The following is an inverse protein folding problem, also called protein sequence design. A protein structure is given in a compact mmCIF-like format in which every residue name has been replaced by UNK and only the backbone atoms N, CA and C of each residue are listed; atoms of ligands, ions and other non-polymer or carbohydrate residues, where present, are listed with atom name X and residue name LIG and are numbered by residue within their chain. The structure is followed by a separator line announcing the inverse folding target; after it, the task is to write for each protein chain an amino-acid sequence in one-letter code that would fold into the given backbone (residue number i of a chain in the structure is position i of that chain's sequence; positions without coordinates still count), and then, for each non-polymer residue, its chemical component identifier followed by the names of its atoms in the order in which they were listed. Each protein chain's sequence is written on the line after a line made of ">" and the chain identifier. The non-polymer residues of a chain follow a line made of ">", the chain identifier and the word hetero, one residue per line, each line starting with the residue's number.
data_IF_334462656633
#
_entry.id   IF_334462656633
#
_cell.length_a   1.000
_cell.length_b   1.000
_cell.length_c   1.000
_cell.angle_alpha   90.00
_cell.angle_beta   90.00
_cell.angle_gamma   90.00
#
_symmetry.space_group_name_H-M   'P 1'
#
loop_
_entity.id
_entity.type
_entity.pdbx_description
1 polymer ?
#
# COMPACT_ATOMS: atom_id res chain seq x y z
N UNK A 1 15.26 11.16 -7.86
CA UNK A 1 13.93 11.07 -7.22
C UNK A 1 12.82 11.19 -8.17
N UNK A 2 11.83 10.07 -7.45
CA UNK A 2 10.63 9.93 -7.93
C UNK A 2 9.85 11.31 -7.71
N UNK A 3 9.09 11.51 -8.55
CA UNK A 3 7.89 12.71 -7.59
C UNK A 3 6.54 11.82 -7.56
N UNK A 4 6.07 12.19 -6.33
CA UNK A 4 4.82 11.40 -5.77
C UNK A 4 3.56 12.27 -6.95
N UNK A 5 2.83 11.23 -7.22
CA UNK A 5 1.63 11.16 -7.77
C UNK A 5 0.89 12.29 -7.21
N UNK A 6 0.66 13.49 -7.88
CA UNK A 6 -0.38 14.23 -7.51
C UNK A 6 -1.85 13.78 -7.31
N UNK A 7 -2.67 14.80 -6.45
CA UNK A 7 -4.33 13.92 -6.76
C UNK A 7 -4.85 14.62 -8.12
N UNK A 8 -4.42 16.00 -8.70
CA UNK A 8 -4.88 15.76 -9.67
C UNK A 8 -4.46 15.13 -10.90
N UNK A 9 -3.01 14.75 -11.19
CA UNK A 9 -3.05 13.73 -11.84
C UNK A 9 -3.50 12.37 -12.06
N UNK A 10 -3.34 11.70 -10.68
CA UNK A 10 -4.40 10.26 -10.39
C UNK A 10 -5.89 10.64 -10.89
N UNK A 11 -6.17 12.05 -10.26
CA UNK A 11 -7.62 12.38 -11.00
C UNK A 11 -7.97 12.17 -12.91
N UNK A 12 -6.70 12.61 -13.06
CA UNK A 12 -6.75 12.93 -14.99
C UNK A 12 -5.86 11.06 -15.71
N UNK A 13 -5.64 10.49 -14.62
CA UNK A 13 -5.25 9.60 -14.86
C UNK A 13 -6.54 8.80 -15.03
N UNK A 14 -7.80 8.46 -13.93
CA UNK A 14 -8.22 7.37 -13.55
C UNK A 14 -9.62 8.46 -14.75
N UNK A 15 -10.18 9.48 -15.25
CA UNK A 15 -10.82 9.83 -15.87
C UNK A 15 -10.91 9.28 -17.66
N UNK A 16 -9.20 9.60 -17.78
CA UNK A 16 -8.52 8.31 -19.06
C UNK A 16 -8.80 7.51 -19.47
N UNK A 17 -8.59 6.67 -17.93
CA UNK A 17 -9.01 5.20 -18.29
C UNK A 17 -10.82 4.75 -18.46
N UNK A 18 -11.14 5.64 -17.55
CA UNK A 18 -12.67 5.51 -17.86
C UNK A 18 -13.68 5.87 -19.00
N UNK A 19 -13.16 6.52 -19.91
CA UNK A 19 -12.86 7.08 -21.33
C UNK A 19 -12.42 6.26 -22.25
N UNK A 20 -13.08 5.34 -22.93
CA UNK A 20 -12.49 4.70 -24.47
C UNK A 20 -12.31 5.65 -25.16
N UNK A 21 -13.45 6.98 -25.48
CA UNK A 21 -12.95 7.75 -26.12
C UNK A 21 -11.92 8.59 -26.88
N UNK A 22 -11.41 8.81 -25.57
CA UNK A 22 -10.03 9.51 -25.24
C UNK A 22 -8.61 8.94 -25.24
N UNK A 23 -8.87 7.39 -25.63
CA UNK A 23 -7.82 6.53 -25.95
C UNK A 23 -6.72 7.18 -27.34
N UNK A 24 -7.69 7.52 -28.51
CA UNK A 24 -7.55 7.78 -29.77
C UNK A 24 -5.44 8.89 -29.77
N UNK A 25 -5.91 9.26 -28.85
CA UNK A 25 -4.71 10.38 -27.81
C UNK A 25 -3.57 9.85 -27.69
N UNK A 26 -3.80 8.54 -27.13
CA UNK A 26 -2.77 7.58 -26.25
C UNK A 26 -2.10 6.55 -27.43
N UNK A 27 -0.63 6.42 -27.39
CA UNK A 27 0.33 6.14 -27.90
C UNK A 27 -0.42 4.16 -28.49
N UNK A 28 -0.15 3.83 -29.61
CA UNK A 28 -0.77 2.50 -30.03
C UNK A 28 -0.61 1.25 -29.14
N UNK A 29 0.62 1.18 -28.44
CA UNK A 29 1.18 0.66 -27.11
C UNK A 29 0.49 0.27 -26.07
N UNK A 30 -0.26 1.44 -25.65
CA UNK A 30 -1.00 2.15 -24.57
C UNK A 30 -2.51 1.45 -24.47
N UNK A 31 -2.91 1.71 -26.00
CA UNK A 31 -4.21 1.36 -26.62
C UNK A 31 -4.44 0.25 -26.61
N UNK A 32 -3.38 -0.71 -27.15
CA UNK A 32 -3.59 -1.98 -26.93
C UNK A 32 -3.75 -2.89 -25.76
N UNK A 33 -2.90 -2.40 -24.90
CA UNK A 33 -2.47 -2.97 -23.66
C UNK A 33 -4.04 -2.11 -22.80
N UNK A 34 -4.96 -1.30 -22.85
CA UNK A 34 -6.27 -1.08 -22.28
C UNK A 34 -7.19 -1.67 -22.77
N UNK A 35 -7.33 -2.34 -24.25
CA UNK A 35 -8.07 -2.99 -25.13
C UNK A 35 -7.93 -4.70 -24.65
N UNK A 36 -6.92 -5.07 -23.95
CA UNK A 36 -7.03 -6.32 -23.72
C UNK A 36 -7.32 -6.43 -22.30
N UNK A 37 -6.93 -5.06 -21.58
CA UNK A 37 -7.40 -4.97 -20.30
C UNK A 37 -8.90 -5.05 -20.23
N UNK A 38 -9.77 -4.39 -21.16
CA UNK A 38 -11.28 -4.61 -21.22
C UNK A 38 -11.67 -5.82 -21.24
N UNK A 39 -10.85 -6.60 -21.95
CA UNK A 39 -11.03 -8.01 -22.37
C UNK A 39 -10.86 -8.81 -21.50
N UNK A 40 -9.86 -9.02 -20.63
CA UNK A 40 -10.17 -9.54 -19.71
C UNK A 40 -10.18 -9.82 -18.51
N UNK A 41 -10.63 -7.98 -17.92
CA UNK A 41 -11.35 -7.65 -16.81
C UNK A 41 -12.28 -6.56 -17.32
N UNK A 42 -11.65 -5.53 -16.51
CA UNK A 42 -12.80 -4.02 -16.92
C UNK A 42 -11.79 -2.99 -16.53
N UNK A 43 -12.21 -1.65 -17.08
CA UNK A 43 -11.48 -0.55 -16.89
C UNK A 43 -12.63 0.01 -15.74
N UNK A 44 -11.85 0.71 -14.55
CA UNK A 44 -13.04 1.27 -13.64
C UNK A 44 -13.16 2.51 -14.05
N UNK A 45 -15.27 3.31 -14.13
CA UNK A 45 -15.28 3.94 -13.74
C UNK A 45 -14.56 4.88 -13.45
N UNK A 46 -14.40 6.62 -13.18
CA UNK A 46 -13.69 7.43 -12.67
C UNK A 46 -13.46 7.43 -11.18
N UNK A 47 -14.80 7.16 -10.86
CA UNK A 47 -14.92 7.16 -8.96
C UNK A 47 -14.59 5.54 -8.40
N UNK A 48 -14.68 4.46 -9.14
CA UNK A 48 -15.06 3.27 -9.09
C UNK A 48 -13.11 2.90 -8.50
N UNK A 49 -13.46 1.87 -7.09
CA UNK A 49 -11.84 0.86 -7.38
C UNK A 49 -12.67 -0.36 -7.94
N UNK A 50 -11.62 -0.70 -9.19
CA UNK A 50 -11.43 -1.69 -9.39
C UNK A 50 -10.60 -3.12 -8.32
N UNK A 51 -11.07 -4.28 -8.08
CA UNK A 51 -10.20 -4.92 -7.32
C UNK A 51 -9.81 -6.40 -7.99
N UNK A 52 -8.99 -7.01 -8.28
CA UNK A 52 -8.47 -8.11 -9.50
C UNK A 52 -8.17 -9.06 -8.17
N UNK A 53 -8.56 -10.50 -8.39
CA UNK A 53 -8.15 -11.83 -7.76
C UNK A 53 -7.26 -12.88 -8.33
N UNK A 54 -6.83 -13.08 -8.60
CA UNK A 54 -6.26 -14.21 -9.54
C UNK A 54 -5.27 -15.08 -8.90
N UNK A 55 -5.32 -16.53 -8.89
CA UNK A 55 -4.24 -17.39 -8.50
C UNK A 55 -3.06 -16.93 -9.54
N UNK A 56 -1.77 -17.11 -9.15
CA UNK A 56 -0.04 -17.33 -10.13
C UNK A 56 0.66 -18.12 -8.96
N UNK A 57 1.18 -19.12 -9.53
CA UNK A 57 2.31 -20.16 -8.76
C UNK A 57 1.17 -20.79 -7.69
N UNK A 58 1.90 -20.81 -6.80
CA UNK A 58 1.34 -21.32 -5.09
C UNK A 58 0.44 -20.32 -4.76
N UNK A 59 0.32 -19.12 -4.73
CA UNK A 59 0.03 -18.17 -4.33
C UNK A 59 -1.37 -17.31 -4.54
N UNK A 60 -2.28 -16.58 -4.34
CA UNK A 60 -3.22 -15.98 -4.46
C UNK A 60 -3.58 -14.68 -4.34
N UNK A 61 -3.57 -13.85 -5.19
CA UNK A 61 -3.07 -12.22 -5.37
C UNK A 61 -4.20 -11.39 -5.15
N UNK A 62 -4.05 -10.44 -4.35
CA UNK A 62 -5.43 -9.05 -4.62
C UNK A 62 -4.81 -7.86 -5.19
N UNK A 63 -5.13 -7.43 -6.29
CA UNK A 63 -4.35 -6.40 -6.97
C UNK A 63 -6.01 -5.10 -6.75
N UNK A 64 -5.41 -3.95 -6.40
CA UNK A 64 -6.17 -3.01 -6.64
C UNK A 64 -5.58 -1.52 -6.69
N UNK A 65 -6.89 -0.61 -7.79
CA UNK A 65 -6.44 0.50 -8.37
C UNK A 65 -6.47 1.89 -7.37
N UNK A 66 -5.89 2.12 -6.44
CA UNK A 66 -6.64 3.35 -5.89
C UNK A 66 -6.22 4.69 -6.56
N UNK A 67 -5.28 4.78 -7.26
CA UNK A 67 -4.42 6.09 -7.94
C UNK A 67 -3.89 6.93 -6.96
N UNK A 68 -3.92 6.73 -5.73
CA UNK A 68 -3.66 7.50 -5.03
C UNK A 68 -2.02 7.97 -4.47
N UNK A 69 -1.22 7.32 -5.32
CA UNK A 69 -0.02 7.75 -4.72
C UNK A 69 0.69 6.61 -3.60
N UNK A 70 2.35 6.12 -4.09
CA UNK A 70 2.77 5.14 -3.38
C UNK A 70 2.55 5.16 -1.44
N UNK A 71 2.32 6.18 -1.35
CA UNK A 71 2.73 6.44 0.66
C UNK A 71 1.65 5.94 0.96
N UNK A 72 0.44 6.48 0.50
CA UNK A 72 -0.84 6.18 0.72
C UNK A 72 -1.48 4.83 0.65
N UNK A 73 -1.18 4.14 -0.86
CA UNK A 73 -1.01 2.32 -1.05
C UNK A 73 -0.34 1.67 0.06
N UNK A 74 0.91 2.34 0.11
CA UNK A 74 1.70 1.08 1.29
C UNK A 74 1.24 1.35 2.68
N UNK A 75 -0.01 2.47 2.87
CA UNK A 75 -0.36 2.56 4.27
C UNK A 75 -1.90 1.01 4.89
N UNK A 76 -2.49 1.81 3.29
CA UNK A 76 -3.76 0.92 2.68
C UNK A 76 -3.01 -0.91 2.90
N UNK A 77 -1.82 -1.20 2.63
CA UNK A 77 -2.12 -2.07 2.11
C UNK A 77 -1.15 -3.12 3.65
N UNK A 78 -0.68 -1.76 5.14
CA UNK A 78 -0.43 -2.82 5.97
C UNK A 78 -1.40 -3.05 6.46
N UNK A 79 -2.73 -2.29 6.61
CA UNK A 79 -3.70 -2.33 7.14
C UNK A 79 -4.70 -3.37 6.60
N UNK A 80 -5.11 -3.57 4.65
CA UNK A 80 -5.40 -4.45 4.30
C UNK A 80 -4.87 -5.94 4.23
N UNK A 81 -3.49 -5.84 4.76
CA UNK A 81 -2.23 -7.57 5.46
C UNK A 81 -3.06 -7.79 6.32
N UNK A 82 -3.43 -6.91 7.58
CA UNK A 82 -3.91 -7.14 8.70
C UNK A 82 -5.10 -7.76 8.51
N UNK A 83 -6.09 -6.89 8.06
CA UNK A 83 -7.27 -7.59 7.77
C UNK A 83 -7.74 -9.05 7.17
N UNK A 84 -7.00 -9.67 6.31
CA UNK A 84 -6.80 -10.41 5.74
C UNK A 84 -5.90 -11.38 6.93
N UNK A 85 -5.03 -11.47 7.56
CA UNK A 85 -4.99 -12.05 9.05
C UNK A 85 -5.64 -12.71 9.85
N UNK A 86 -6.42 -11.33 9.57
CA UNK A 86 -7.76 -12.14 11.11
C UNK A 86 -8.55 -12.37 10.09
N UNK A 87 -8.98 -12.65 8.87
CA UNK A 87 -9.95 -13.61 7.70
C UNK A 87 -9.29 -14.71 8.03
N UNK A 88 -8.04 -15.36 8.00
CA UNK A 88 -7.44 -16.09 7.76
C UNK A 88 -6.81 -16.94 6.88
N UNK A 89 -6.64 -15.77 6.00
CA UNK A 89 -6.29 -15.61 4.37
C UNK A 89 -5.05 -15.89 4.14
N UNK A 90 -3.88 -15.81 5.44
CA UNK A 90 -2.42 -16.18 5.41
C UNK A 90 -1.37 -14.92 4.72
N UNK A 91 -1.80 -13.86 4.48
CA UNK A 91 -1.41 -13.00 3.79
C UNK A 91 0.46 -13.03 3.81
N UNK A 92 1.03 -13.07 2.65
CA UNK A 92 2.58 -13.44 2.78
C UNK A 92 3.22 -11.96 3.09
N UNK A 93 2.93 -10.94 2.23
CA UNK A 93 3.56 -9.63 1.71
C UNK A 93 2.62 -8.64 0.73
N UNK A 94 3.06 -7.46 0.49
CA UNK A 94 2.48 -6.41 -0.30
C UNK A 94 3.57 -5.78 -0.92
N UNK A 95 3.09 -5.20 -2.18
CA UNK A 95 3.77 -4.36 -3.04
C UNK A 95 2.91 -3.03 -3.57
N UNK A 96 3.75 -1.86 -3.86
CA UNK A 96 2.74 -0.78 -3.85
C UNK A 96 3.87 -0.03 -4.43
N UNK A 97 3.53 0.77 -6.06
CA UNK A 97 3.35 1.94 -6.93
C UNK A 97 2.53 2.83 -6.38
N UNK A 98 3.02 4.05 -7.55
CA UNK A 98 1.92 5.83 -7.32
C UNK A 98 0.56 5.03 -7.91
N UNK A 99 0.25 4.40 -8.54
CA UNK A 99 -1.03 3.34 -9.03
C UNK A 99 -1.71 2.41 -8.69
N UNK A 100 -1.44 1.34 -8.08
CA UNK A 100 -1.74 0.55 -7.26
C UNK A 100 -1.03 -0.60 -6.21
N UNK A 101 -1.73 -1.16 -5.76
CA UNK A 101 -0.97 -2.15 -4.73
C UNK A 101 -1.69 -3.22 -5.00
N UNK A 102 -0.64 -4.57 -4.96
CA UNK A 102 -0.68 -5.80 -5.13
C UNK A 102 -0.59 -6.94 -3.41
N UNK A 103 -1.66 -7.55 -3.02
CA UNK A 103 -1.00 -8.29 -1.47
C UNK A 103 -1.25 -9.65 -2.32
N UNK A 104 -0.74 -10.72 -1.66
CA UNK A 104 -0.56 -12.20 -2.01
C UNK A 104 -0.19 -13.11 -0.70
N UNK A 105 -0.78 -14.19 -1.05
CA UNK A 105 -1.06 -14.95 0.33
C UNK A 105 -1.33 -16.14 0.09
N UNK A 106 -1.65 -17.70 0.67
CA UNK A 106 -1.71 -18.69 0.65
C UNK A 106 -3.25 -18.98 0.42
N UNK A 107 -3.87 -18.12 0.99
CA UNK A 107 -5.87 -18.28 0.81
C UNK A 107 -6.13 -17.59 -0.60
N UNK A 108 -6.92 -18.34 -1.11
CA UNK A 108 -7.79 -18.04 -1.86
C UNK A 108 -8.98 -17.33 -1.51
N UNK A 109 -8.56 -15.71 -1.94
CA UNK A 109 -9.48 -14.53 -1.65
C UNK A 109 -10.71 -14.59 -2.64
N UNK A 110 -10.75 -15.17 -3.73
CA UNK A 110 -11.96 -14.69 -4.24
C UNK A 110 -12.44 -16.16 -4.00
N UNK A 111 -12.45 -17.23 -3.67
CA UNK A 111 -13.44 -18.29 -2.49
C UNK A 111 -13.75 -17.94 -1.74
N UNK A 112 -13.29 -17.27 -0.89
CA UNK A 112 -13.76 -16.60 0.53
C UNK A 112 -14.94 -15.59 -0.06
N UNK A 113 -14.23 -14.48 -0.53
CA UNK A 113 -15.53 -13.76 -0.86
C UNK A 113 -16.20 -14.07 -1.83
N UNK A 114 -16.43 -15.19 -2.52
CA UNK A 114 -17.58 -15.80 -3.53
C UNK A 114 -18.78 -16.62 -2.12
N UNK A 115 -17.92 -17.41 -1.36
CA UNK A 115 -18.53 -17.61 -0.23
C UNK A 115 -19.02 -16.85 1.19
N UNK A 116 -18.74 -15.78 0.94
CA UNK A 116 -19.57 -14.68 1.93
C UNK A 116 -18.96 -14.67 3.32
N UNK A 117 -17.85 -15.29 3.29
CA UNK A 117 -16.91 -15.61 4.50
C UNK A 117 -16.32 -13.88 5.02
N UNK A 118 -16.27 -12.60 3.98
CA UNK A 118 -16.27 -11.75 4.06
C UNK A 118 -16.51 -10.59 2.65
N UNK A 119 -16.74 -9.45 3.00
CA UNK A 119 -16.76 -8.70 1.35
C UNK A 119 -15.54 -7.59 1.35
N UNK A 120 -15.54 -7.48 -0.09
CA UNK A 120 -14.33 -6.16 -0.11
C UNK A 120 -15.52 -4.91 0.74
N UNK A 121 -16.09 -4.46 0.38
CA UNK A 121 -16.79 -3.38 1.19
C UNK A 121 -16.36 -3.46 2.76
N UNK A 122 -16.36 -4.25 3.78
CA UNK A 122 -16.00 -4.91 5.08
C UNK A 122 -14.24 -4.45 4.53
N UNK A 123 -13.50 -5.17 3.84
CA UNK A 123 -12.24 -4.79 3.75
C UNK A 123 -11.63 -3.64 3.48
N UNK A 124 -12.47 -3.06 2.84
CA UNK A 124 -11.97 -1.28 2.52
C UNK A 124 -12.54 -0.36 3.23
N UNK A 125 -13.69 -0.60 4.63
CA UNK A 125 -14.61 0.31 4.81
C UNK A 125 -13.15 1.16 6.26
N UNK A 126 -14.08 2.28 6.24
CA UNK A 126 -13.27 3.54 6.91
C UNK A 126 -12.71 3.36 8.37
N UNK A 127 -13.30 2.42 8.65
CA UNK A 127 -13.18 2.50 10.22
C UNK A 127 -11.82 1.49 10.07
N UNK A 128 -11.39 1.31 9.27
CA UNK A 128 -9.65 1.09 9.26
C UNK A 128 -8.46 1.74 9.84
N UNK A 129 -9.45 3.16 9.33
CA UNK A 129 -8.20 4.17 9.76
C UNK A 129 -8.64 4.98 10.99
N UNK A 130 -9.39 4.13 12.41
CA UNK A 130 -10.29 4.10 13.82
C UNK A 130 -8.66 3.10 13.99
N UNK A 131 -9.59 1.80 14.54
CA UNK A 131 -9.10 0.91 15.61
C UNK A 131 -8.14 0.77 15.11
N UNK A 132 -8.10 -0.10 13.59
CA UNK A 132 -6.57 -1.01 12.85
C UNK A 132 -5.52 0.00 12.68
N UNK A 133 -5.35 1.44 11.82
CA UNK A 133 -4.38 1.88 12.52
C UNK A 133 -3.81 2.14 13.89
N UNK A 134 -3.99 3.06 14.43
CA UNK A 134 -3.89 2.79 15.79
C UNK A 134 -3.36 1.63 16.68
N UNK A 135 -3.99 0.36 16.50
CA UNK A 135 -3.65 -0.68 16.88
C UNK A 135 -1.80 -0.91 16.48
N UNK A 136 -1.71 -0.88 14.64
CA UNK A 136 -1.08 -1.21 13.71
C UNK A 136 0.56 0.33 14.63
N UNK A 137 0.02 1.86 14.57
CA UNK A 137 0.83 2.52 14.83
C UNK A 137 1.25 2.06 16.21
N UNK A 138 0.64 1.66 17.25
CA UNK A 138 1.22 1.49 18.78
C UNK A 138 2.35 0.40 18.79
N UNK A 139 2.22 -0.64 17.83
CA UNK A 139 3.35 -1.58 17.94
C UNK A 139 4.32 -1.28 16.57
N UNK A 140 4.22 -0.42 15.84
CA UNK A 140 4.91 -0.03 15.06
C UNK A 140 6.84 0.56 15.50
N UNK A 141 7.63 0.08 14.26
CA UNK A 141 9.19 0.82 14.43
C UNK A 141 8.50 2.17 14.08
N UNK A 142 8.37 2.43 13.01
CA UNK A 142 7.92 3.77 12.59
C UNK A 142 7.42 5.16 14.21
N UNK A 143 6.12 4.47 15.05
CA UNK A 143 5.96 5.38 15.90
C UNK A 143 7.57 5.92 16.73
N UNK A 144 7.94 4.36 16.98
CA UNK A 144 8.94 5.13 17.89
C UNK A 144 10.35 5.56 17.18
N UNK A 145 10.62 5.61 15.87
CA UNK A 145 11.18 6.24 15.26
C UNK A 145 11.18 8.07 15.12
N UNK A 146 9.69 7.82 15.10
CA UNK A 146 9.35 9.55 14.67
C UNK A 146 8.80 9.81 16.57
N UNK A 147 8.93 9.39 17.51
CA UNK A 147 8.31 9.58 19.13
C UNK A 147 10.13 10.01 19.43
N UNK A 148 11.17 9.24 18.72
CA UNK A 148 12.66 9.76 18.84
C UNK A 148 12.85 11.17 18.24
N UNK A 149 12.60 11.10 17.42
CA UNK A 149 13.01 12.60 16.34
C UNK A 149 11.98 14.10 17.52
N UNK A 150 10.73 13.46 17.84
CA UNK A 150 10.46 15.08 18.82
C UNK A 150 11.01 14.80 20.08
N UNK A 151 11.45 13.41 20.84
CA UNK A 151 11.98 13.58 22.38
C UNK A 151 13.02 14.47 21.65
N UNK A 152 14.10 14.47 20.72
CA UNK A 152 15.44 14.79 20.59
C UNK A 152 14.93 16.43 20.08
N UNK A 153 14.21 16.37 19.62
CA UNK A 153 13.65 18.13 19.19
C UNK A 153 13.33 19.15 20.40
N UNK A 154 12.32 18.10 21.08
CA UNK A 154 11.95 19.02 22.75
C UNK A 154 12.51 18.78 23.74
N UNK A 155 13.79 18.11 23.66
CA UNK A 155 15.20 18.06 24.49
C UNK A 155 15.03 17.12 25.66
N UNK A 156 13.71 16.22 25.63
CA UNK A 156 13.87 15.31 26.98
C UNK A 156 15.15 14.16 26.30
N UNK A 157 15.45 14.05 25.13
CA UNK A 157 16.96 13.22 25.38
C UNK A 157 17.99 14.04 24.34
N UNK A 158 18.77 14.45 25.21
CA UNK A 158 20.58 14.84 24.50
C UNK A 158 20.91 13.70 24.09
N UNK A 159 21.42 14.51 22.76
CA UNK A 159 22.16 13.49 21.28
C UNK A 159 23.70 13.92 22.07
N UNK A 160 24.16 14.85 22.74
CA UNK A 160 25.61 15.13 22.87
C UNK A 160 25.32 15.94 24.45
N UNK A 161 26.25 15.63 25.16
CA UNK A 161 26.86 15.91 26.75
C UNK A 161 28.21 16.65 26.23
N UNK A 162 29.10 17.30 26.84
CA UNK A 162 29.81 17.79 27.09
C UNK A 162 30.89 16.71 27.24
N UNK A 163 31.86 16.47 26.66
CA UNK A 163 32.44 15.30 26.66
C UNK A 163 32.13 13.85 26.33
N UNK A 164 31.04 14.00 26.09
CA UNK A 164 30.66 12.56 25.40
C UNK A 164 29.65 12.55 24.58
N UNK A 165 29.42 11.51 23.37
CA UNK A 165 28.19 11.96 22.30
C UNK A 165 27.97 9.75 22.83
N UNK A 166 26.36 10.19 22.95
CA UNK A 166 26.06 8.93 22.84
C UNK A 166 25.72 8.03 21.84
N UNK A 167 26.30 7.17 21.73
CA UNK A 167 26.12 6.04 20.74
C UNK A 167 24.46 6.04 19.83
N UNK A 168 24.42 5.95 18.69
CA UNK A 168 23.26 5.73 17.74
C UNK A 168 22.01 4.53 18.95
N UNK A 169 23.04 3.50 19.03
CA UNK A 169 22.49 2.18 19.76
C UNK A 169 22.08 2.56 21.75
N UNK A 170 22.58 3.83 21.88
CA UNK A 170 22.06 3.98 22.96
C UNK A 170 20.98 4.78 23.39
N UNK A 171 21.43 5.61 22.27
CA UNK A 171 19.54 6.53 21.89
C UNK A 171 18.48 5.89 21.81
N UNK A 172 18.68 5.33 21.09
CA UNK A 172 17.94 3.99 20.62
C UNK A 172 16.91 3.47 21.74
N UNK A 173 17.90 2.93 22.64
CA UNK A 173 17.21 1.95 23.59
C UNK A 173 16.82 2.88 24.51
N UNK A 174 17.54 4.02 24.75
CA UNK A 174 16.79 4.75 25.74
C UNK A 174 15.36 5.41 25.61
N UNK A 175 15.10 5.73 23.99
CA UNK A 175 14.15 6.08 23.50
C UNK A 175 12.57 5.20 23.39
N UNK A 176 12.98 4.40 23.26
CA UNK A 176 12.42 2.94 23.30
C UNK A 176 11.87 2.86 24.39
N UNK A 177 12.37 2.81 25.34
CA UNK A 177 12.20 2.78 27.23
C UNK A 177 10.71 3.70 27.16
N UNK A 178 11.43 5.19 27.11
CA UNK A 178 10.62 6.06 27.56
C UNK A 178 9.46 6.08 27.02
N UNK A 179 9.24 5.73 25.15
CA UNK A 179 8.17 5.46 24.72
C UNK A 179 7.02 4.19 25.21
N UNK A 180 7.41 3.29 25.57
CA UNK A 180 7.26 2.36 25.73
C UNK A 180 6.44 2.45 27.60
N UNK A 181 7.25 3.45 28.28
CA UNK A 181 6.68 3.91 29.90
C UNK A 181 5.37 5.05 29.42
N UNK A 182 5.68 5.75 28.55
CA UNK A 182 4.57 6.71 28.70
C UNK A 182 3.57 5.98 27.52
N UNK A 183 3.53 5.37 26.67
CA UNK A 183 2.21 4.73 26.27
C UNK A 183 1.56 4.05 27.19
N UNK A 184 2.17 3.65 28.22
CA UNK A 184 1.82 2.72 29.25
C UNK A 184 1.22 3.85 30.26
N UNK A 185 1.87 4.42 30.36
CA UNK A 185 1.27 5.09 31.99
C UNK A 185 0.54 6.69 31.98
N UNK A 186 0.77 7.70 30.57
CA UNK A 186 0.51 8.78 30.12
C UNK A 186 0.21 8.83 28.55
N UNK A 187 -0.98 7.78 28.55
CA UNK A 187 -0.82 7.37 26.58
C UNK A 187 -1.48 8.88 26.28
N UNK A 188 -2.13 9.93 27.00
CA UNK A 188 -2.04 11.05 26.03
C UNK A 188 -1.62 12.56 26.02
N UNK A 189 0.10 11.86 26.39
CA UNK A 189 1.53 12.31 26.27
C UNK A 189 1.72 13.48 25.38
N UNK A 190 2.05 14.87 25.71
CA UNK A 190 1.90 15.91 24.41
C UNK A 190 3.36 15.45 23.07
N UNK A 191 4.31 14.23 23.94
CA UNK A 191 5.37 13.78 22.61
C UNK A 191 4.83 12.84 21.85
N UNK A 192 3.89 11.74 22.61
CA UNK A 192 3.37 10.50 21.97
C UNK A 192 2.08 11.18 20.57
N UNK A 193 1.26 12.57 21.00
CA UNK A 193 0.44 13.00 20.40
C UNK A 193 1.09 13.95 19.06
N UNK A 194 2.35 14.65 19.30
CA UNK A 194 3.46 15.00 18.53
C UNK A 194 3.46 14.11 17.28
N UNK A 195 4.38 12.84 17.83
CA UNK A 195 4.90 11.75 17.04
C UNK A 195 3.61 11.48 16.91
N UNK A 196 2.24 11.08 16.73
CA UNK A 196 0.99 10.31 15.91
C UNK A 196 0.78 11.41 14.76
N UNK A 197 0.66 12.38 15.25
CA UNK A 197 0.51 13.73 14.28
C UNK A 197 1.54 13.49 13.09
N UNK A 198 2.87 13.70 14.14
CA UNK A 198 3.73 13.71 12.60
C UNK A 198 3.69 12.98 11.69
N UNK A 199 3.32 11.35 12.55
CA UNK A 199 3.33 10.04 11.17
C UNK A 199 2.24 10.23 10.46
N UNK A 200 0.89 10.68 10.77
CA UNK A 200 -0.15 10.00 10.17
C UNK A 200 0.06 11.81 8.74
N UNK A 201 0.06 12.90 9.37
CA UNK A 201 0.37 13.90 8.44
C UNK A 201 1.67 13.75 7.21
N UNK A 202 2.59 13.03 8.02
CA UNK A 202 3.99 13.09 6.85
C UNK A 202 4.50 11.98 6.27
N UNK A 203 3.92 10.85 6.97
CA UNK A 203 4.56 9.44 6.54
C UNK A 203 3.45 8.38 5.99
N UNK A 204 2.31 8.70 6.02
CA UNK A 204 1.35 7.96 6.17
C UNK A 204 0.25 8.23 5.00
N UNK A 205 0.11 9.26 4.82
CA UNK A 205 -0.60 10.23 4.02
C UNK A 205 -2.46 10.19 4.16
N UNK A 206 -2.54 9.69 5.28
CA UNK A 206 -3.84 9.69 5.93
C UNK A 206 -5.20 10.39 5.31
N UNK A 207 -4.97 11.64 5.21
CA UNK A 207 -6.05 12.50 4.47
C UNK A 207 -6.49 11.78 3.51
N UNK A 208 -5.57 11.60 2.80
CA UNK A 208 -5.20 11.25 1.21
C UNK A 208 -6.58 9.75 0.86
N UNK A 209 -5.84 8.68 1.63
CA UNK A 209 -6.30 7.75 2.15
C UNK A 209 -7.99 7.41 2.30
N UNK A 210 -8.43 8.77 3.41
CA UNK A 210 -9.56 9.10 3.95
C UNK A 210 -10.12 9.17 2.76
N UNK A 211 -9.98 10.60 2.16
CA UNK A 211 -11.01 10.57 1.17
C UNK A 211 -11.05 9.53 -0.06
N UNK A 212 -10.01 8.52 -0.16
CA UNK A 212 -10.14 7.64 -1.22
C UNK A 212 -10.85 6.72 -0.68
N UNK A 213 -10.77 6.15 0.50
CA UNK A 213 -12.12 5.16 1.08
C UNK A 213 -13.35 5.64 1.36
N UNK A 214 -13.46 7.39 1.66
CA UNK A 214 -14.93 7.70 1.41
C UNK A 214 -14.79 7.77 -0.08
N UNK A 215 -14.83 7.92 -1.00
CA UNK A 215 -14.98 7.84 -2.76
C UNK A 215 -15.59 6.63 -3.04
N UNK A 216 -14.84 5.62 -2.64
CA UNK A 216 -14.87 4.04 -3.01
C UNK A 216 -16.41 3.32 -2.58
N UNK A 217 -16.65 4.15 -1.02
CA UNK A 217 -17.84 3.54 -1.06
C UNK A 217 -18.99 3.21 -1.18
N UNK A 218 -19.28 1.97 -1.75
CA UNK A 218 -20.26 1.21 -2.21
C UNK A 218 -19.82 1.27 -4.37
N UNK A 219 -18.95 1.53 -4.30
CA UNK A 219 -18.17 2.13 -5.68
C UNK A 219 -16.90 0.42 -6.15
N UNK A 220 -16.23 -0.10 -5.00
CA UNK A 220 -16.33 -1.65 -5.50
C UNK A 220 -16.37 -2.21 -5.89
N UNK A 221 -15.62 -2.63 -7.43
CA UNK A 221 -15.97 -3.35 -8.42
C UNK A 221 -14.67 -4.75 -8.43
N UNK A 222 -15.26 -6.23 -8.52
CA UNK A 222 -14.17 -7.07 -8.33
C UNK A 222 -14.67 -7.83 -9.21
N UNK A 223 -13.47 -8.38 -10.12
CA UNK A 223 -13.00 -9.21 -11.11
C UNK A 223 -12.13 -10.51 -10.38
N UNK A 224 -12.92 -11.84 -10.21
CA UNK A 224 -12.11 -12.36 -10.33
C UNK A 224 -11.35 -13.56 -11.55
N UNK A 225 -10.33 -13.36 -11.55
CA UNK A 225 -9.54 -13.67 -13.33
C UNK A 225 -8.82 -14.74 -12.84
N UNK A 226 -8.43 -15.62 -14.05
CA UNK A 226 -7.34 -17.13 -14.23
C UNK A 226 -6.32 -16.87 -14.14
N UNK A 227 -5.83 -15.45 -14.52
CA UNK A 227 -4.33 -15.15 -14.86
C UNK A 227 -3.91 -13.61 -14.48
N UNK A 228 -3.27 -12.95 -14.87
CA UNK A 228 -2.55 -11.98 -14.52
C UNK A 228 -2.92 -11.07 -15.42
N UNK A 229 -4.21 -9.50 -15.54
CA UNK A 229 -4.37 -8.72 -15.94
C UNK A 229 -3.14 -7.64 -16.09
N UNK A 230 -3.37 -6.94 -18.06
CA UNK A 230 -2.25 -5.99 -18.17
C UNK A 230 -2.27 -4.79 -17.14
N UNK A 231 -2.96 -4.23 -16.31
CA UNK A 231 -3.16 -3.46 -15.17
C UNK A 231 -2.20 -3.48 -14.50
N UNK A 232 -2.38 -5.01 -13.87
CA UNK A 232 -1.36 -5.73 -12.80
C UNK A 232 0.09 -6.06 -12.35
N UNK A 233 0.74 -5.78 -13.80
CA UNK A 233 1.90 -6.17 -14.16
C UNK A 233 2.90 -4.96 -14.01
N UNK A 234 2.35 -3.80 -14.08
CA UNK A 234 3.91 -2.93 -13.61
C UNK A 234 4.00 -2.86 -11.51
N UNK A 235 2.38 -3.06 -11.34
CA UNK A 235 3.03 -3.33 -9.66
C UNK A 235 3.44 -4.29 -9.27
N UNK A 236 3.24 -5.68 -10.47
CA UNK A 236 3.81 -7.48 -9.72
C UNK A 236 5.10 -7.34 -9.88
N UNK A 237 5.71 -6.32 -10.83
CA UNK A 237 6.91 -6.13 -11.17
C UNK A 237 8.11 -5.64 -9.86
N UNK A 238 7.23 -5.08 -9.16
CA UNK A 238 8.34 -4.04 -7.76
C UNK A 238 8.03 -5.25 -6.92
N UNK A 239 7.46 -6.59 -7.00
CA UNK A 239 7.61 -7.74 -5.91
C UNK A 239 9.19 -8.21 -6.20
N UNK A 240 9.55 -8.74 -7.30
CA UNK A 240 11.12 -8.42 -7.99
C UNK A 240 12.10 -7.23 -7.60
N UNK A 241 11.61 -6.41 -7.82
CA UNK A 241 12.86 -5.56 -7.24
C UNK A 241 13.17 -5.37 -5.64
N UNK A 242 12.23 -5.62 -4.69
CA UNK A 242 12.32 -5.66 -3.11
C UNK A 242 13.21 -6.94 -3.04
N UNK A 243 13.51 -8.19 -4.13
CA UNK A 243 13.98 -9.39 -3.21
C UNK A 243 15.34 -9.70 -3.70
N UNK A 244 15.88 -8.62 -4.75
CA UNK A 244 17.30 -8.88 -5.31
C UNK A 244 17.84 -7.51 -5.43
N UNK A 245 19.06 -7.57 -4.68
CA UNK A 245 20.32 -6.77 -4.85
C UNK A 245 21.18 -7.32 -5.85
N UNK A 246 21.73 -7.12 -6.91
CA UNK A 246 23.34 -7.10 -7.55
C UNK A 246 23.15 -7.32 -9.46
N UNK A 247 23.97 -7.23 -10.29
CA UNK A 247 24.01 -6.94 -11.70
C UNK A 247 23.31 -8.21 -12.30
N UNK A 248 23.52 -9.85 -11.45
CA UNK A 248 22.66 -10.58 -11.78
C UNK A 248 20.72 -10.24 -11.94
N UNK A 249 20.23 -9.37 -11.42
CA UNK A 249 19.20 -8.95 -10.27
C UNK A 249 18.82 -8.65 -12.52
N UNK A 250 18.78 -7.68 -12.54
CA UNK A 250 18.75 -6.66 -13.98
C UNK A 250 18.16 -8.01 -15.13
N UNK A 251 18.89 -8.74 -15.36
CA UNK A 251 18.78 -10.10 -16.22
C UNK A 251 17.44 -10.67 -15.90
N UNK A 252 17.45 -11.03 -14.35
CA UNK A 252 16.46 -12.12 -14.11
C UNK A 252 14.93 -10.92 -13.83
N UNK A 253 14.95 -9.90 -13.30
CA UNK A 253 14.29 -8.61 -13.42
C UNK A 253 13.95 -8.38 -15.35
N UNK A 254 14.24 -8.53 -15.97
CA UNK A 254 13.32 -8.19 -17.14
C UNK A 254 13.35 -9.54 -17.85
N UNK A 255 13.69 -10.71 -17.46
CA UNK A 255 12.64 -12.19 -17.98
C UNK A 255 11.66 -12.29 -16.99
N UNK A 256 11.38 -11.77 -16.09
CA UNK A 256 10.07 -12.38 -15.00
C UNK A 256 9.16 -11.21 -15.65
N UNK A 257 9.78 -9.68 -15.78
CA UNK A 257 9.09 -8.94 -16.66
C UNK A 257 8.51 -9.58 -17.91
N UNK A 258 8.89 -10.15 -18.93
CA UNK A 258 8.91 -10.64 -20.08
C UNK A 258 7.97 -12.02 -20.17
N UNK A 259 7.79 -12.72 -18.95
CA UNK A 259 7.18 -14.06 -19.01
C UNK A 259 5.81 -13.06 -18.92
N UNK A 260 5.59 -12.41 -17.56
CA UNK A 260 4.74 -11.17 -16.59
C UNK A 260 3.15 -10.99 -17.84
N UNK A 261 4.08 -9.97 -18.89
CA UNK A 261 3.59 -8.91 -20.17
C UNK A 261 3.07 -10.61 -21.06
N UNK A 262 4.13 -11.61 -21.44
CA UNK A 262 3.28 -12.44 -22.33
C UNK A 262 2.28 -12.88 -21.41
N UNK A 263 2.23 -13.43 -20.17
CA UNK A 263 1.37 -14.18 -19.66
C UNK A 263 -0.13 -12.72 -19.49
N UNK A 264 0.02 -11.60 -18.94
CA UNK A 264 -0.88 -10.91 -19.23
C UNK A 264 -1.60 -10.29 -20.64
N UNK A 265 -0.73 -10.84 -22.06
CA UNK A 265 -1.15 -10.51 -22.90
C UNK A 265 -1.83 -11.78 -24.04
N UNK A 266 -1.60 -13.19 -23.16
CA UNK A 266 -1.64 -13.78 -23.72
C UNK A 266 -2.98 -14.20 -23.49
#
# INVERSE_FOLDING_TARGET
>A
GKFPLSTYLAARVRAILAKPEEWRALPEQVREWLEIQQWRSILPKAGDLLVETFPRAANHYLVCYPFEGRLAHQTLGMLLTRRLERARLRPLGFVANEYALAIWGLGDIALHIKRGDFSLAQLFDEDMLGDDLEAWLAESALMKRTFRSCAIIAGLIEKRFPGEEKSRRQLTISTDLVYDVLRKHQPDHILLRAAHSDAATGLLDIKRLAEMLSRIRGRIVHKALHHVSPLSVPVLLEIGRESVYGEASDMLLAEAADELVREAMS
#
